data_IF_962335381225
#
_entry.id   IF_962335381225
#
_cell.length_a   1.000
_cell.length_b   1.000
_cell.length_c   1.000
_cell.angle_alpha   90.00
_cell.angle_beta   90.00
_cell.angle_gamma   90.00
#
_symmetry.space_group_name_H-M   'P 1'
#
loop_
_entity.id
_entity.type
_entity.pdbx_description
1 polymer ?
#
# COMPACT_ATOMS: atom_id res chain seq x y z
N UNK A 1 -4.71 3.82 35.68
CA UNK A 1 -2.97 4.55 35.05
C UNK A 1 -2.98 3.67 33.96
N UNK A 2 -3.34 3.32 32.48
CA UNK A 2 -3.61 4.57 31.57
C UNK A 2 -2.86 5.36 31.82
N UNK A 3 -1.86 5.67 31.84
CA UNK A 3 -0.57 6.82 30.97
C UNK A 3 0.28 6.16 30.25
N UNK A 4 -0.11 7.34 28.75
CA UNK A 4 1.23 6.93 27.74
C UNK A 4 1.72 6.04 26.84
N UNK A 5 0.84 5.41 26.05
CA UNK A 5 1.02 4.91 24.94
C UNK A 5 1.62 5.86 23.89
N UNK A 6 2.97 6.37 24.12
CA UNK A 6 3.64 7.83 23.43
C UNK A 6 4.73 7.05 22.29
N UNK A 7 4.88 6.16 21.45
CA UNK A 7 5.27 5.97 20.57
C UNK A 7 6.76 5.60 20.04
N UNK A 8 7.11 5.42 21.26
CA UNK A 8 8.69 5.25 21.57
C UNK A 8 8.80 4.31 22.31
N UNK A 9 9.23 3.01 22.26
CA UNK A 9 10.41 2.37 23.12
C UNK A 9 12.02 2.37 22.35
N UNK A 10 12.42 2.55 23.70
CA UNK A 10 13.75 2.21 23.67
C UNK A 10 14.52 1.58 23.12
N UNK A 11 15.68 1.22 22.24
CA UNK A 11 16.48 -0.02 21.45
C UNK A 11 16.77 -1.18 23.05
N UNK A 12 16.30 -0.14 24.17
CA UNK A 12 17.30 -0.77 25.43
C UNK A 12 15.40 -0.49 26.34
N UNK A 13 14.21 -0.47 26.57
CA UNK A 13 13.45 -0.15 27.48
C UNK A 13 13.49 -2.27 28.05
N UNK A 14 13.54 -2.48 28.99
CA UNK A 14 13.42 -3.63 29.58
C UNK A 14 13.38 -4.97 28.78
N UNK A 15 14.65 -4.82 27.74
CA UNK A 15 15.33 -5.84 27.30
C UNK A 15 14.33 -5.71 26.00
N UNK A 16 13.95 -5.32 25.60
CA UNK A 16 13.18 -5.46 24.21
C UNK A 16 13.79 -4.38 23.13
N UNK A 17 14.37 -5.33 22.31
CA UNK A 17 14.83 -4.69 20.80
C UNK A 17 13.89 -3.97 19.65
N UNK A 18 14.11 -2.48 19.91
CA UNK A 18 13.30 -1.82 18.49
C UNK A 18 14.09 -0.53 18.28
N UNK A 19 13.72 -0.78 16.43
CA UNK A 19 14.48 -0.17 15.42
C UNK A 19 14.24 1.41 15.49
N UNK A 20 15.06 1.73 15.10
CA UNK A 20 14.75 2.95 15.12
C UNK A 20 14.68 4.33 13.53
N UNK A 21 13.57 4.94 13.64
CA UNK A 21 12.58 5.41 13.04
C UNK A 21 12.76 6.23 11.94
N UNK A 22 12.30 6.36 10.68
CA UNK A 22 12.46 7.25 9.80
C UNK A 22 11.09 7.69 9.78
N UNK A 23 10.29 8.29 9.69
CA UNK A 23 8.66 8.40 9.27
C UNK A 23 7.98 8.38 10.31
N UNK A 24 6.55 8.60 10.25
CA UNK A 24 5.80 8.51 11.22
C UNK A 24 4.62 7.19 11.18
N UNK A 25 3.81 7.12 12.29
CA UNK A 25 3.63 5.97 12.10
C UNK A 25 1.88 5.63 11.44
N UNK A 26 1.78 4.72 10.69
CA UNK A 26 0.00 4.67 10.08
C UNK A 26 -1.02 5.26 10.91
N UNK A 27 -1.44 6.26 10.07
CA UNK A 27 -2.81 7.00 10.39
C UNK A 27 -3.95 6.52 10.79
N UNK A 28 -4.39 6.24 11.42
CA UNK A 28 -5.45 5.77 12.75
C UNK A 28 -6.52 6.37 12.89
N UNK A 29 -8.51 5.97 12.06
CA UNK A 29 -9.07 6.30 12.70
C UNK A 29 -10.37 5.55 13.36
N UNK A 30 -10.85 6.21 14.72
CA UNK A 30 -11.96 4.74 15.00
C UNK A 30 -13.44 5.31 14.67
N UNK A 31 -13.67 4.91 14.27
CA UNK A 31 -15.65 4.74 13.56
C UNK A 31 -15.07 6.07 13.01
N UNK A 32 -15.11 6.26 11.53
CA UNK A 32 -14.91 6.79 10.84
C UNK A 32 -16.30 7.33 9.95
N UNK A 33 -17.08 5.82 9.51
CA UNK A 33 -17.94 5.72 9.96
C UNK A 33 -19.44 5.66 10.55
N UNK A 34 -20.30 6.59 10.55
CA UNK A 34 -21.37 6.65 11.20
C UNK A 34 -22.04 5.27 11.32
N UNK A 35 -22.92 4.51 12.18
CA UNK A 35 -24.43 3.83 12.23
C UNK A 35 -24.76 3.73 11.06
N UNK A 36 -25.36 4.50 10.80
CA UNK A 36 -26.06 4.53 9.19
C UNK A 36 -25.62 3.93 7.96
N UNK A 37 -24.53 4.87 7.67
CA UNK A 37 -23.28 4.30 6.46
C UNK A 37 -22.75 3.00 6.29
N UNK A 38 -22.07 2.52 7.97
CA UNK A 38 -21.74 1.48 8.24
C UNK A 38 -23.09 0.42 8.11
N UNK A 39 -24.40 0.38 8.31
CA UNK A 39 -25.17 -0.31 7.86
C UNK A 39 -25.66 -0.92 5.98
N UNK A 40 -25.35 1.00 5.83
CA UNK A 40 -26.11 0.55 4.75
C UNK A 40 -24.59 -0.16 3.69
N UNK A 41 -23.62 0.54 3.80
CA UNK A 41 -22.41 -0.58 3.21
C UNK A 41 -22.58 -1.58 3.42
N UNK A 42 -22.56 -2.30 4.46
CA UNK A 42 -22.87 -3.72 4.87
C UNK A 42 -23.80 -4.17 4.21
N UNK A 43 -25.44 -3.60 3.63
CA UNK A 43 -26.07 -4.32 2.97
C UNK A 43 -25.98 -4.21 1.30
N UNK A 44 -25.14 -2.87 1.11
CA UNK A 44 -24.64 -2.74 -0.17
C UNK A 44 -23.80 -3.79 -0.43
N UNK A 45 -22.55 -4.42 0.46
CA UNK A 45 -21.89 -5.14 0.07
C UNK A 45 -22.03 -6.66 0.24
N UNK A 46 -23.62 -6.98 0.91
CA UNK A 46 -24.45 -8.51 0.82
C UNK A 46 -24.79 -8.27 -0.41
N UNK A 47 -25.40 -7.09 -1.05
CA UNK A 47 -25.70 -7.27 -2.77
C UNK A 47 -25.05 -7.49 -3.52
N UNK A 48 -23.69 -6.97 -3.31
CA UNK A 48 -22.23 -7.14 -4.12
C UNK A 48 -22.00 -8.80 -4.15
N UNK A 49 -21.75 -9.09 -3.28
CA UNK A 49 -21.99 -10.77 -2.72
C UNK A 49 -22.48 -11.31 -3.57
N UNK A 50 -23.77 -11.19 -3.47
CA UNK A 50 -25.03 -12.19 -3.96
C UNK A 50 -24.83 -12.20 -5.73
N UNK A 51 -24.49 -10.81 -6.67
CA UNK A 51 -24.41 -10.39 -7.67
C UNK A 51 -23.44 -10.91 -8.25
N UNK A 52 -22.45 -11.16 -7.57
CA UNK A 52 -20.87 -11.52 -7.43
C UNK A 52 -20.69 -13.10 -7.70
N UNK A 53 -21.44 -14.00 -6.94
CA UNK A 53 -21.57 -15.08 -6.14
C UNK A 53 -21.36 -16.21 -7.29
N UNK A 54 -21.78 -15.78 -8.79
CA UNK A 54 -21.76 -16.73 -9.75
C UNK A 54 -20.06 -16.54 -10.70
N UNK A 55 -19.48 -15.85 -9.86
CA UNK A 55 -18.50 -15.01 -10.88
C UNK A 55 -16.63 -15.16 -10.65
N UNK A 56 -16.70 -15.19 -8.97
CA UNK A 56 -15.33 -14.88 -8.17
C UNK A 56 -15.03 -15.78 -7.32
N UNK A 57 -15.59 -17.01 -7.51
CA UNK A 57 -15.14 -18.36 -6.78
C UNK A 57 -14.25 -19.23 -7.30
N UNK A 58 -12.97 -18.72 -6.85
CA UNK A 58 -11.49 -19.30 -6.52
C UNK A 58 -10.59 -18.15 -5.33
N UNK A 59 -10.00 -19.04 -4.51
CA UNK A 59 -9.15 -17.99 -3.64
C UNK A 59 -8.22 -17.60 -4.00
N UNK A 60 -7.47 -16.80 -3.72
CA UNK A 60 -5.81 -16.69 -4.11
C UNK A 60 -5.15 -17.66 -3.99
N UNK A 61 -4.13 -18.53 -4.68
CA UNK A 61 -3.40 -20.21 -3.97
C UNK A 61 -3.09 -19.69 -2.62
N UNK A 62 -2.46 -18.89 -2.32
CA UNK A 62 -1.58 -18.39 -1.04
C UNK A 62 -2.50 -17.90 0.06
N UNK A 63 -3.30 -17.68 -0.25
CA UNK A 63 -4.88 -16.95 0.90
C UNK A 63 -5.97 -17.87 0.94
N UNK A 64 -5.93 -18.95 1.05
CA UNK A 64 -7.21 -19.56 0.80
C UNK A 64 -8.85 -19.31 1.31
N UNK A 65 -8.42 -18.21 2.80
CA UNK A 65 -9.40 -17.60 3.08
C UNK A 65 -9.87 -16.30 2.40
N UNK A 66 -9.66 -16.12 1.72
CA UNK A 66 -9.55 -14.87 1.21
C UNK A 66 -10.54 -14.85 -0.19
N UNK A 67 -11.96 -13.58 -0.45
CA UNK A 67 -12.31 -13.50 -1.91
C UNK A 67 -12.69 -12.10 -1.77
N UNK A 68 -12.40 -11.84 -2.95
CA UNK A 68 -12.26 -10.67 -3.53
C UNK A 68 -13.83 -10.37 -4.12
N UNK A 69 -14.58 -9.23 -3.16
CA UNK A 69 -15.97 -8.75 -3.53
C UNK A 69 -15.78 -7.97 -4.95
N UNK A 70 -15.01 -6.94 -4.99
CA UNK A 70 -14.53 -6.14 -5.72
C UNK A 70 -13.22 -6.33 -6.10
N UNK A 71 -12.50 -7.27 -6.76
CA UNK A 71 -11.17 -7.12 -7.43
C UNK A 71 -10.45 -6.37 -8.42
N UNK A 72 -10.06 -5.03 -8.26
CA UNK A 72 -9.27 -4.25 -9.35
C UNK A 72 -8.79 -4.77 -10.54
N UNK A 73 -8.29 -5.83 -10.33
CA UNK A 73 -7.70 -6.34 -11.48
C UNK A 73 -8.50 -7.57 -12.26
N UNK A 74 -9.56 -7.51 -11.79
CA UNK A 74 -10.56 -8.38 -12.49
C UNK A 74 -11.01 -6.59 -13.82
N UNK A 75 -11.83 -7.39 -14.97
CA UNK A 75 -11.76 -6.36 -16.68
C UNK A 75 -10.85 -4.93 -16.20
N UNK A 76 -9.45 -5.02 -15.94
CA UNK A 76 -8.57 -4.15 -15.89
C UNK A 76 -8.15 -3.81 -17.04
N UNK A 77 -7.33 -2.50 -17.28
CA UNK A 77 -6.56 -2.25 -18.28
C UNK A 77 -5.34 -3.15 -18.86
N UNK A 78 -5.91 -3.52 -20.35
CA UNK A 78 -4.80 -4.03 -21.09
C UNK A 78 -4.42 -3.59 -22.27
N UNK A 79 -2.96 -3.26 -22.38
CA UNK A 79 -2.44 -2.03 -23.46
C UNK A 79 -2.03 -3.04 -24.60
N UNK A 80 -2.74 -2.46 -25.50
CA UNK A 80 -3.07 -2.76 -27.35
C UNK A 80 -3.92 -3.25 -27.35
N UNK A 81 -5.15 -3.82 -26.37
CA UNK A 81 -5.98 -4.48 -26.37
C UNK A 81 -7.49 -3.70 -25.77
N UNK A 82 -7.58 -2.87 -24.61
CA UNK A 82 -8.44 -2.05 -23.69
C UNK A 82 -8.47 -0.95 -24.73
N UNK A 83 -9.90 -0.64 -25.10
CA UNK A 83 -10.30 0.68 -26.26
C UNK A 83 -10.05 1.75 -24.98
N UNK A 84 -10.10 3.17 -25.39
CA UNK A 84 -10.78 4.09 -24.78
C UNK A 84 -10.38 5.31 -25.89
N UNK A 85 -11.56 6.26 -25.48
CA UNK A 85 -12.36 7.32 -26.05
C UNK A 85 -10.97 8.21 -26.59
N UNK A 86 -10.87 8.71 -28.10
CA UNK A 86 -10.02 9.37 -28.24
C UNK A 86 -10.34 10.51 -28.81
N UNK A 87 -9.11 11.32 -29.05
CA UNK A 87 -9.82 13.26 -28.94
C UNK A 87 -10.70 13.20 -30.42
N UNK A 88 -11.52 12.54 -31.16
CA UNK A 88 -12.40 12.36 -32.44
C UNK A 88 -13.48 11.46 -31.40
N UNK A 89 -13.54 11.11 -30.36
CA UNK A 89 -14.69 10.52 -29.73
C UNK A 89 -14.61 9.26 -30.72
N UNK A 90 -13.43 8.67 -31.17
CA UNK A 90 -13.23 6.97 -31.99
C UNK A 90 -12.98 6.64 -30.13
N UNK A 91 -13.18 5.29 -31.06
CA UNK A 91 -12.76 4.21 -29.54
C UNK A 91 -11.56 3.55 -30.39
N UNK A 92 -10.41 3.76 -30.03
CA UNK A 92 -8.68 3.48 -29.67
C UNK A 92 -8.23 2.79 -28.97
N UNK A 93 -7.51 1.20 -29.26
CA UNK A 93 -6.57 1.05 -28.49
C UNK A 93 -5.85 1.78 -27.49
N UNK A 94 -5.68 1.47 -26.17
CA UNK A 94 -4.48 1.93 -25.77
C UNK A 94 -3.31 1.76 -25.95
N UNK A 95 -2.73 2.83 -25.92
CA UNK A 95 -1.32 2.35 -26.21
C UNK A 95 0.20 1.43 -25.55
N UNK A 96 0.66 0.76 -25.53
CA UNK A 96 1.80 0.32 -24.56
C UNK A 96 2.47 1.76 -23.57
N UNK A 97 3.05 1.24 -22.83
CA UNK A 97 3.75 2.71 -21.95
C UNK A 97 5.13 2.52 -22.85
N UNK A 98 6.02 3.30 -23.17
CA UNK A 98 7.26 3.44 -23.47
C UNK A 98 8.31 2.48 -22.16
N UNK A 99 9.11 1.37 -23.11
CA UNK A 99 10.14 0.87 -22.33
C UNK A 99 11.41 1.60 -21.72
N UNK A 100 11.02 1.43 -20.60
CA UNK A 100 12.05 2.02 -19.19
C UNK A 100 13.31 0.90 -19.03
N UNK A 101 14.78 0.72 -20.05
CA UNK A 101 15.56 -0.31 -19.50
C UNK A 101 15.95 -0.48 -18.04
N UNK A 102 16.46 0.60 -17.33
CA UNK A 102 16.65 0.50 -16.13
C UNK A 102 15.49 0.40 -14.98
N UNK A 103 14.28 0.78 -15.44
CA UNK A 103 13.33 0.44 -14.42
C UNK A 103 12.05 -0.47 -14.84
N UNK A 104 12.27 -1.23 -16.17
CA UNK A 104 11.26 -1.94 -16.32
C UNK A 104 10.77 -2.86 -15.49
N UNK A 105 10.97 -3.37 -14.21
CA UNK A 105 10.55 -3.76 -13.39
C UNK A 105 9.63 -3.03 -12.58
N UNK A 106 9.60 -1.83 -12.38
CA UNK A 106 8.18 -1.07 -11.68
C UNK A 106 7.21 -0.38 -12.22
N UNK A 107 7.21 -1.02 -14.05
CA UNK A 107 5.89 -0.87 -15.08
C UNK A 107 5.37 -2.17 -15.54
N UNK A 108 4.30 -2.48 -15.48
CA UNK A 108 4.24 -3.44 -16.35
C UNK A 108 3.96 -3.09 -17.62
N UNK A 109 4.29 -3.74 -19.07
CA UNK A 109 4.03 -3.31 -20.01
C UNK A 109 2.64 -3.80 -20.28
N UNK A 110 1.51 -4.66 -19.45
CA UNK A 110 0.40 -5.48 -20.41
C UNK A 110 -0.42 -5.15 -19.66
N UNK A 111 -0.21 -4.85 -18.05
CA UNK A 111 -1.51 -4.39 -17.44
C UNK A 111 -1.31 -2.78 -16.94
N UNK A 112 -2.96 -2.52 -16.53
CA UNK A 112 -2.80 -1.40 -15.47
C UNK A 112 -4.23 -1.72 -14.95
N UNK A 113 -4.33 -1.23 -13.39
CA UNK A 113 -5.64 -1.01 -13.00
C UNK A 113 -6.17 0.09 -13.09
N UNK A 114 -7.26 -0.01 -13.72
CA UNK A 114 -8.59 0.84 -13.98
C UNK A 114 -9.28 1.67 -12.82
N UNK A 115 -8.26 3.06 -12.21
CA UNK A 115 -8.53 4.18 -11.91
C UNK A 115 -10.15 4.61 -11.49
N UNK A 116 -10.86 4.61 -10.88
CA UNK A 116 -12.00 5.64 -11.17
C UNK A 116 -11.95 7.33 -10.82
N UNK A 117 -12.99 8.21 -11.57
CA UNK A 117 -12.57 9.52 -11.73
C UNK A 117 -13.09 10.16 -10.39
N UNK A 118 -12.96 10.29 -9.53
CA UNK A 118 -14.05 11.29 -8.61
C UNK A 118 -13.48 12.91 -8.25
N UNK A 119 -14.64 13.65 -8.17
CA UNK A 119 -14.24 15.01 -7.79
C UNK A 119 -14.52 14.84 -5.95
N UNK A 120 -13.44 15.57 -5.49
CA UNK A 120 -13.63 16.15 -3.94
C UNK A 120 -14.25 17.57 -4.22
N UNK A 121 -15.42 17.79 -3.55
CA UNK A 121 -16.46 19.29 -3.35
C UNK A 121 -14.76 20.49 -2.84
N UNK A 122 -15.57 21.08 -3.09
CA UNK A 122 -14.38 22.96 -2.70
C UNK A 122 -14.65 22.64 -1.19
N UNK A 123 -13.64 23.66 -0.55
CA UNK A 123 -13.20 23.98 0.61
C UNK A 123 -13.96 24.61 1.33
N UNK A 124 -15.02 25.28 0.78
CA UNK A 124 -15.76 26.02 1.21
C UNK A 124 -17.11 25.39 1.69
N UNK A 125 -17.31 24.16 1.12
CA UNK A 125 -18.54 23.26 1.01
C UNK A 125 -18.28 21.83 2.36
N UNK A 126 -18.95 21.25 2.36
CA UNK A 126 -18.92 20.34 3.42
C UNK A 126 -18.10 18.97 2.62
N UNK A 127 -17.80 18.47 3.33
CA UNK A 127 -16.75 16.87 2.86
C UNK A 127 -18.00 16.13 2.06
N UNK A 128 -17.79 16.09 0.83
CA UNK A 128 -18.65 15.27 0.04
C UNK A 128 -17.45 14.63 -1.41
N UNK A 129 -17.46 13.71 -1.37
CA UNK A 129 -16.88 12.46 -3.19
C UNK A 129 -18.24 12.96 -3.83
N UNK A 130 -17.69 12.77 -5.21
CA UNK A 130 -18.76 12.57 -6.07
C UNK A 130 -18.41 11.85 -7.65
N UNK A 131 -18.71 10.30 -7.96
CA UNK A 131 -17.82 9.64 -8.97
C UNK A 131 -18.26 10.44 -10.39
N UNK A 132 -17.14 10.76 -11.09
CA UNK A 132 -17.92 11.33 -12.87
C UNK A 132 -17.36 10.10 -13.66
N UNK A 133 -17.56 9.21 -13.39
CA UNK A 133 -17.24 7.94 -14.19
C UNK A 133 -17.82 6.44 -13.65
N UNK A 134 -18.07 5.50 -13.89
CA UNK A 134 -18.42 4.49 -13.55
C UNK A 134 -17.58 4.20 -12.40
N UNK A 135 -18.03 3.22 -11.50
CA UNK A 135 -16.76 2.38 -10.28
C UNK A 135 -16.14 1.51 -11.31
N UNK A 136 -15.16 0.30 -11.00
CA UNK A 136 -14.51 -0.20 -11.18
C UNK A 136 -15.08 -1.97 -10.73
N UNK A 137 -15.59 -2.75 -11.45
CA UNK A 137 -16.07 -3.63 -11.19
C UNK A 137 -17.22 -3.17 -10.29
N UNK A 138 -18.28 -2.32 -10.25
CA UNK A 138 -19.31 -1.89 -9.47
C UNK A 138 -20.43 -1.74 -10.89
N UNK A 139 -21.63 -2.42 -10.88
CA UNK A 139 -22.94 -2.14 -11.66
C UNK A 139 -23.16 -0.53 -11.72
N UNK A 140 -23.53 0.20 -12.78
CA UNK A 140 -23.67 1.59 -12.35
C UNK A 140 -25.40 1.80 -11.90
N UNK A 141 -25.93 0.71 -11.97
CA UNK A 141 -27.50 0.62 -11.41
C UNK A 141 -27.66 0.77 -10.31
N UNK A 142 -26.38 -0.12 -9.29
CA UNK A 142 -26.17 0.14 -8.18
C UNK A 142 -26.25 1.84 -7.60
N UNK A 143 -27.22 2.54 -7.61
CA UNK A 143 -26.94 3.75 -7.46
C UNK A 143 -26.59 4.05 -5.92
N UNK A 144 -27.32 2.67 -4.83
CA UNK A 144 -27.20 3.09 -3.65
C UNK A 144 -25.55 2.62 -2.92
N UNK A 145 -25.18 2.09 -3.47
CA UNK A 145 -23.78 1.46 -3.74
C UNK A 145 -22.57 2.17 -3.89
N UNK A 146 -22.90 3.26 -4.77
CA UNK A 146 -22.14 4.20 -5.30
C UNK A 146 -22.19 5.67 -4.87
N UNK A 147 -23.20 6.22 -4.13
CA UNK A 147 -23.44 6.69 -2.75
C UNK A 147 -22.92 6.23 -1.56
N UNK A 148 -22.81 4.93 -0.95
CA UNK A 148 -22.03 4.92 0.26
C UNK A 148 -20.78 4.66 0.18
N UNK A 149 -20.21 4.32 -1.27
CA UNK A 149 -18.79 4.31 -1.51
C UNK A 149 -18.16 5.71 -1.69
N UNK A 150 -18.98 6.24 -2.42
CA UNK A 150 -18.79 7.82 -2.38
C UNK A 150 -18.65 8.80 -0.85
N UNK A 151 -19.72 8.70 -0.17
CA UNK A 151 -19.23 8.69 1.26
C UNK A 151 -18.22 8.34 1.89
N UNK A 152 -17.91 6.74 2.47
CA UNK A 152 -17.19 6.00 2.57
C UNK A 152 -15.89 6.76 2.10
N UNK A 153 -15.42 7.13 0.50
CA UNK A 153 -14.20 7.70 0.81
C UNK A 153 -13.93 8.75 0.78
N UNK A 154 -15.16 9.79 0.94
CA UNK A 154 -15.07 11.07 1.32
C UNK A 154 -14.30 11.35 3.31
N UNK A 155 -14.90 10.13 4.13
CA UNK A 155 -14.43 9.65 4.99
C UNK A 155 -12.62 9.48 5.25
N UNK A 156 -12.31 9.20 4.16
CA UNK A 156 -10.86 8.81 4.12
C UNK A 156 -9.84 10.01 3.74
N UNK A 157 -10.90 10.70 2.87
CA UNK A 157 -10.61 12.10 2.35
C UNK A 157 -9.28 12.77 3.30
N UNK A 158 -9.22 13.01 4.60
CA UNK A 158 -8.24 13.57 5.03
C UNK A 158 -7.27 12.94 5.93
N UNK A 159 -7.40 11.87 5.87
CA UNK A 159 -6.16 10.46 6.07
C UNK A 159 -5.36 10.41 4.80
N UNK A 160 -5.91 10.49 3.44
CA UNK A 160 -4.95 10.86 2.06
C UNK A 160 -4.52 12.11 2.20
N UNK A 161 -4.79 13.22 2.42
CA UNK A 161 -4.46 14.42 3.18
C UNK A 161 -3.11 14.55 3.80
N UNK A 162 -3.64 13.44 4.96
CA UNK A 162 -2.47 13.52 5.60
C UNK A 162 -1.14 12.77 5.07
N UNK A 163 -1.48 11.39 4.03
CA UNK A 163 -0.54 10.69 3.92
C UNK A 163 0.11 11.49 2.64
N UNK A 164 -0.42 12.42 1.97
CA UNK A 164 0.37 12.63 0.84
C UNK A 164 1.07 14.01 1.15
N UNK A 165 0.74 14.78 2.71
CA UNK A 165 1.48 16.15 3.41
C UNK A 165 2.44 15.41 3.64
N UNK A 166 3.06 14.25 4.40
CA UNK A 166 3.88 13.19 4.68
C UNK A 166 4.97 12.83 3.75
N UNK A 167 4.23 12.84 2.47
CA UNK A 167 4.94 12.41 1.36
C UNK A 167 6.00 13.72 0.45
N UNK A 168 5.16 14.58 0.76
CA UNK A 168 5.21 16.07 -0.25
C UNK A 168 6.66 16.15 0.43
N UNK A 169 7.56 16.32 -1.36
CA UNK A 169 9.10 16.57 -1.60
C UNK A 169 9.47 17.74 -0.87
N UNK A 170 9.02 18.66 -0.65
CA UNK A 170 9.72 19.70 0.17
C UNK A 170 9.24 19.94 1.58
N UNK A 171 8.27 18.89 2.12
CA UNK A 171 8.49 18.07 3.30
C UNK A 171 9.80 17.16 3.83
N UNK A 172 11.08 17.09 4.83
CA UNK A 172 11.73 16.42 4.62
C UNK A 172 10.93 15.17 5.52
N UNK A 173 11.52 13.80 5.41
CA UNK A 173 11.05 12.87 5.92
C UNK A 173 11.76 13.07 7.22
N UNK A 174 11.92 13.43 8.43
CA UNK A 174 13.32 13.48 8.93
C UNK A 174 13.42 12.48 9.91
N UNK A 175 14.62 11.82 10.46
CA UNK A 175 15.05 10.65 11.61
C UNK A 175 14.11 10.68 12.82
N UNK A 176 13.62 9.88 13.01
CA UNK A 176 12.86 10.47 14.83
C UNK A 176 13.74 10.53 15.91
N UNK A 177 15.18 10.06 15.86
CA UNK A 177 16.12 10.22 16.69
C UNK A 177 16.99 11.44 15.35
N UNK A 178 17.72 13.27 16.10
CA UNK A 178 18.61 13.18 15.14
C UNK A 178 19.93 12.99 15.83
N UNK A 179 20.91 12.72 14.79
CA UNK A 179 22.46 12.03 14.95
C UNK A 179 23.03 11.26 15.30
N UNK A 180 23.97 10.53 15.29
CA UNK A 180 25.02 9.45 14.67
C UNK A 180 25.55 9.04 16.08
N UNK A 181 26.25 7.85 16.67
CA UNK A 181 26.96 7.59 17.59
C UNK A 181 28.15 8.80 17.88
N UNK A 182 28.89 8.38 18.90
CA UNK A 182 30.25 9.14 18.97
C UNK A 182 30.97 8.29 19.81
N UNK A 183 32.01 8.12 19.88
CA UNK A 183 33.27 7.61 20.44
C UNK A 183 33.94 8.13 21.32
N UNK A 184 34.21 8.00 22.49
CA UNK A 184 34.37 8.96 23.81
C UNK A 184 35.39 8.20 24.47
N UNK A 185 36.01 6.85 24.54
CA UNK A 185 36.71 6.43 25.11
C UNK A 185 37.43 5.00 24.06
N UNK A 186 39.00 5.34 23.80
CA UNK A 186 39.23 4.17 22.89
C UNK A 186 40.72 3.34 23.60
N UNK A 187 39.91 2.80 24.89
CA UNK A 187 41.12 1.60 25.15
C UNK A 187 40.77 -0.08 24.15
N UNK A 188 41.53 0.43 22.80
CA UNK A 188 41.60 -0.73 22.25
C UNK A 188 42.53 -2.20 22.83
N UNK A 189 42.09 -3.44 22.71
CA UNK A 189 43.25 -4.57 23.44
C UNK A 189 44.64 -4.13 22.71
N UNK A 190 45.53 -4.40 23.10
CA UNK A 190 47.06 -4.65 22.95
C UNK A 190 47.05 -5.70 21.67
N UNK A 191 47.54 -6.16 20.72
CA UNK A 191 47.88 -7.25 19.59
C UNK A 191 49.31 -8.39 20.36
N UNK A 192 49.19 -9.53 20.81
CA UNK A 192 49.93 -10.17 21.02
C UNK A 192 51.81 -9.67 20.46
N UNK A 193 52.34 -9.77 21.76
CA UNK A 193 54.12 -9.31 21.15
C UNK A 193 54.99 -10.59 20.22
N UNK A 194 54.03 -11.75 19.62
CA UNK A 194 54.65 -12.37 19.03
C UNK A 194 53.30 -13.13 17.85
N UNK A 195 53.69 -13.12 16.80
CA UNK A 195 53.19 -13.22 15.82
C UNK A 195 53.11 -15.29 15.46
N UNK A 196 53.96 -16.03 16.67
CA UNK A 196 53.68 -17.48 16.43
C UNK A 196 52.70 -18.01 18.07
N UNK A 197 52.45 -16.85 18.67
CA UNK A 197 51.66 -17.27 19.97
C UNK A 197 50.41 -17.63 19.52
N UNK A 198 50.00 -18.49 18.90
CA UNK A 198 48.45 -18.92 18.80
C UNK A 198 47.55 -18.39 19.71
N UNK A 199 47.91 -18.96 21.57
CA UNK A 199 46.95 -18.88 22.66
C UNK A 199 47.21 -17.41 22.64
N UNK A 200 47.45 -16.39 22.46
CA UNK A 200 47.52 -15.32 22.68
C UNK A 200 46.33 -14.78 21.67
N UNK A 201 46.96 -15.03 20.19
CA UNK A 201 46.21 -14.41 19.13
C UNK A 201 44.71 -14.50 19.46
N UNK A 202 43.85 -16.00 19.66
CA UNK A 202 43.17 -16.56 19.87
C UNK A 202 42.54 -15.60 21.16
N UNK A 203 43.10 -15.38 22.62
CA UNK A 203 42.51 -14.53 23.40
C UNK A 203 42.67 -12.93 23.12
N UNK A 204 42.99 -12.25 22.35
CA UNK A 204 42.95 -10.98 21.70
C UNK A 204 41.84 -10.75 21.03
N UNK A 205 41.57 -11.85 19.93
CA UNK A 205 40.21 -11.91 18.94
C UNK A 205 39.19 -11.80 19.98
N UNK A 206 38.81 -12.74 20.83
CA UNK A 206 37.92 -12.71 22.07
C UNK A 206 37.90 -11.65 22.88
N UNK A 207 38.85 -11.10 22.94
CA UNK A 207 38.91 -9.44 23.93
C UNK A 207 38.49 -7.80 22.78
N UNK A 208 39.04 -8.26 21.36
CA UNK A 208 38.78 -7.68 20.05
C UNK A 208 36.61 -7.75 20.04
N UNK A 209 36.35 -9.11 20.04
CA UNK A 209 34.67 -9.26 19.36
C UNK A 209 34.17 -8.24 21.12
N UNK A 210 34.70 -8.64 22.27
CA UNK A 210 34.09 -7.84 23.79
C UNK A 210 34.13 -6.62 23.70
N UNK A 211 35.74 -6.27 23.24
CA UNK A 211 35.59 -4.56 23.17
C UNK A 211 34.26 -4.15 22.37
N UNK A 212 34.66 -4.48 20.93
CA UNK A 212 34.06 -3.86 20.01
C UNK A 212 32.26 -3.56 20.71
N UNK A 213 31.66 -4.81 20.95
CA UNK A 213 29.77 -5.10 21.43
C UNK A 213 30.19 -4.20 22.59
N UNK A 214 31.08 -4.27 23.40
CA UNK A 214 31.08 -3.31 25.04
C UNK A 214 31.09 -1.77 25.00
N UNK A 215 32.14 -1.31 23.89
CA UNK A 215 33.07 -0.17 24.19
C UNK A 215 32.32 1.18 24.28
N UNK A 216 32.61 1.73 25.17
CA UNK A 216 31.90 3.05 25.54
C UNK A 216 31.08 4.41 24.28
N UNK A 217 30.08 4.22 24.10
CA UNK A 217 30.09 5.04 23.16
C UNK A 217 28.33 6.10 23.56
N UNK A 218 29.21 7.26 23.24
CA UNK A 218 27.77 8.57 23.28
C UNK A 218 26.80 8.31 21.84
N UNK A 219 25.73 7.88 22.95
CA UNK A 219 24.75 7.27 21.86
C UNK A 219 24.03 9.05 21.21
N UNK A 220 23.23 9.52 20.26
CA UNK A 220 22.77 10.46 20.24
C UNK A 220 21.57 11.30 21.14
N UNK A 221 21.91 12.18 21.54
CA UNK A 221 20.70 12.65 22.26
C UNK A 221 19.23 12.39 22.59
N UNK A 222 19.08 11.10 22.57
CA UNK A 222 17.54 11.00 23.56
C UNK A 222 16.47 11.81 24.22
N UNK A 223 16.28 12.69 24.18
CA UNK A 223 15.44 13.65 25.06
C UNK A 223 15.20 13.05 26.26
N UNK A 224 15.19 13.57 27.73
CA UNK A 224 15.00 12.63 28.68
C UNK A 224 13.37 12.68 29.06
N UNK A 225 12.28 13.61 27.45
CA UNK A 225 11.09 13.57 28.11
C UNK A 225 11.00 12.61 26.62
N UNK A 226 11.85 12.14 26.26
CA UNK A 226 10.92 11.66 24.70
C UNK A 226 11.20 12.52 23.86
N UNK A 227 10.87 11.98 22.32
CA UNK A 227 10.36 12.74 21.28
C UNK A 227 9.51 14.11 21.59
N UNK A 228 9.89 15.04 21.36
CA UNK A 228 9.16 16.40 21.70
C UNK A 228 8.19 16.88 20.87
N UNK A 229 7.73 16.22 19.73
CA UNK A 229 6.96 16.79 18.29
C UNK A 229 7.83 17.25 17.52
N UNK A 230 7.41 18.02 15.90
CA UNK A 230 7.89 18.14 15.00
C UNK A 230 7.60 17.41 14.03
N UNK A 231 7.53 16.28 13.72
CA UNK A 231 7.34 15.30 13.14
C UNK A 231 5.52 15.71 12.62
N UNK A 232 4.75 15.99 12.94
CA UNK A 232 3.34 16.35 12.82
C UNK A 232 3.22 18.00 12.59
N UNK A 233 4.43 18.45 12.55
CA UNK A 233 4.67 19.59 11.56
C UNK A 233 5.12 19.82 10.45
N UNK A 234 4.12 20.03 9.39
CA UNK A 234 4.53 20.05 7.94
C UNK A 234 4.22 21.38 7.05
N UNK A 235 5.61 22.05 6.30
CA UNK A 235 6.03 23.02 5.83
C UNK A 235 4.38 23.67 4.73
N UNK A 236 5.08 22.50 4.09
CA UNK A 236 3.66 22.18 3.16
C UNK A 236 2.50 20.97 3.48
N UNK A 237 1.13 21.63 2.61
CA UNK A 237 0.04 21.24 3.57
C UNK A 237 -0.69 20.89 2.13
N UNK A 238 -0.86 19.76 1.96
CA UNK A 238 -1.78 18.81 0.07
C UNK A 238 -3.51 18.89 0.76
N UNK A 239 -3.98 19.43 0.22
CA UNK A 239 -5.48 19.38 -0.25
C UNK A 239 -5.75 18.62 -1.55
N UNK A 240 -6.70 17.38 -1.13
CA UNK A 240 -7.48 17.67 -2.21
C UNK A 240 -8.66 17.96 -2.18
N UNK A 241 -9.23 19.02 -1.05
CA UNK A 241 -10.44 19.85 -1.52
C UNK A 241 -10.79 20.22 -2.53
N UNK A 242 -11.73 20.57 -3.83
CA UNK A 242 -11.72 21.23 -4.97
C UNK A 242 -11.12 20.08 -6.08
N UNK A 243 -9.77 18.83 -5.93
CA UNK A 243 -9.94 18.20 -7.14
C UNK A 243 -10.22 17.16 -7.57
N UNK A 244 -9.90 16.89 -8.93
CA UNK A 244 -10.17 15.85 -9.14
C UNK A 244 -9.18 14.37 -9.00
N UNK A 245 -9.70 13.08 -8.36
CA UNK A 245 -8.64 12.26 -7.34
C UNK A 245 -8.92 11.06 -8.36
N UNK A 246 -8.16 10.36 -8.91
CA UNK A 246 -8.02 8.94 -9.06
C UNK A 246 -8.11 8.15 -8.34
N UNK A 247 -9.10 6.76 -8.28
CA UNK A 247 -8.74 6.05 -6.73
C UNK A 247 -9.31 4.71 -7.28
N UNK A 248 -8.66 3.77 -7.36
CA UNK A 248 -8.82 2.30 -7.03
C UNK A 248 -9.53 1.53 -5.95
N UNK A 249 -10.71 1.21 -5.98
CA UNK A 249 -11.48 -0.16 -5.32
C UNK A 249 -10.78 -1.01 -5.39
N UNK A 250 -10.65 -1.96 -3.76
CA UNK A 250 -10.52 -3.29 -3.93
C UNK A 250 -11.46 -3.24 -2.15
N UNK A 251 -12.77 -4.66 -2.43
CA UNK A 251 -13.39 -4.94 -1.25
C UNK A 251 -12.71 -6.59 -1.49
N UNK A 252 -12.58 -6.82 -0.39
CA UNK A 252 -11.90 -8.27 0.10
C UNK A 252 -12.83 -8.79 1.32
N UNK A 253 -12.81 -10.14 1.04
CA UNK A 253 -13.65 -10.88 2.33
C UNK A 253 -13.41 -11.55 2.39
N UNK A 254 -12.68 -11.53 4.07
CA UNK A 254 -11.89 -12.66 5.14
C UNK A 254 -12.95 -13.38 5.58
N UNK A 255 -13.25 -14.64 5.16
CA UNK A 255 -14.17 -15.57 6.07
C UNK A 255 -13.97 -16.25 7.51
N UNK A 256 -13.63 -15.06 8.32
CA UNK A 256 -13.90 -15.58 9.67
C UNK A 256 -14.69 -14.16 10.38
N UNK A 257 -15.67 -14.38 10.75
CA UNK A 257 -15.85 -13.63 12.05
C UNK A 257 -15.25 -14.28 13.03
N UNK A 258 -15.57 -13.79 14.33
CA UNK A 258 -15.19 -14.65 15.45
C UNK A 258 -13.94 -14.55 15.55
N UNK A 259 -12.69 -13.70 15.19
CA UNK A 259 -11.30 -13.67 15.08
C UNK A 259 -10.63 -12.98 15.85
N UNK A 260 -9.82 -13.58 16.37
CA UNK A 260 -8.30 -12.83 17.13
C UNK A 260 -8.31 -11.89 16.24
N UNK A 261 -8.09 -10.33 16.85
CA UNK A 261 -7.96 -9.46 16.47
C UNK A 261 -6.83 -9.43 15.54
N UNK A 262 -6.80 -8.60 14.17
CA UNK A 262 -6.27 -9.32 12.90
C UNK A 262 -5.22 -7.34 13.49
N UNK A 263 -3.83 -7.81 13.39
CA UNK A 263 -2.98 -6.71 13.58
C UNK A 263 -2.43 -6.24 11.82
N UNK A 264 -2.23 -4.90 11.43
CA UNK A 264 -1.43 -4.97 10.56
C UNK A 264 -0.42 -4.23 10.60
N UNK A 265 1.05 -5.22 10.25
CA UNK A 265 2.67 -4.90 10.59
C UNK A 265 3.27 -3.93 9.42
N UNK A 266 3.64 -3.20 9.53
CA UNK A 266 4.22 -2.27 8.74
C UNK A 266 6.39 -2.39 9.10
N UNK A 267 6.89 -2.06 7.84
CA UNK A 267 7.92 -1.35 7.69
C UNK A 267 8.67 -0.64 6.48
N UNK A 268 9.28 -0.03 6.12
CA UNK A 268 10.04 0.50 5.49
C UNK A 268 11.35 0.04 5.00
N UNK A 269 12.10 0.53 4.02
CA UNK A 269 13.03 0.67 3.65
C UNK A 269 14.39 1.88 4.50
N UNK A 270 15.27 1.55 4.42
CA UNK A 270 16.13 2.48 5.03
C UNK A 270 17.70 2.78 4.31
N UNK A 271 18.27 3.89 4.29
CA UNK A 271 19.14 4.14 3.95
C UNK A 271 20.39 3.21 4.88
N UNK A 272 21.31 2.92 4.07
CA UNK A 272 22.70 2.78 5.00
C UNK A 272 22.76 4.52 6.05
N UNK A 273 23.23 4.12 7.11
CA UNK A 273 23.54 4.81 8.29
C UNK A 273 25.11 4.96 8.09
N UNK A 274 25.57 5.92 8.15
CA UNK A 274 26.67 6.65 7.84
C UNK A 274 27.42 7.45 9.70
N UNK A 275 28.79 7.61 9.50
CA UNK A 275 29.64 8.21 10.56
C UNK A 275 29.63 7.39 11.59
N UNK A 276 30.22 6.29 11.39
CA UNK A 276 30.61 5.30 12.36
C UNK A 276 32.23 4.62 12.08
N UNK A 277 32.74 3.84 12.84
CA UNK A 277 34.17 3.22 12.17
C UNK A 277 33.69 1.92 11.53
N UNK A 278 34.15 1.44 10.34
CA UNK A 278 33.97 0.96 9.44
C UNK A 278 34.14 -0.61 10.54
N UNK A 279 33.29 -1.71 10.20
CA UNK A 279 33.59 -2.93 11.37
C UNK A 279 32.91 -2.88 12.28
N UNK A 280 32.44 -1.66 12.80
CA UNK A 280 31.96 -1.37 14.43
C UNK A 280 30.69 -2.57 14.57
N UNK A 281 30.27 -3.52 14.74
CA UNK A 281 29.16 -4.29 14.85
C UNK A 281 28.10 -3.63 16.43
N UNK A 282 29.19 -3.36 16.98
CA UNK A 282 29.09 -3.04 18.36
C UNK A 282 28.26 -1.57 18.54
N UNK A 283 28.50 -0.65 17.69
CA UNK A 283 28.20 0.93 17.74
C UNK A 283 26.57 0.59 16.55
N UNK A 284 26.87 -0.21 15.35
CA UNK A 284 25.58 -0.31 14.38
C UNK A 284 24.33 -0.90 14.81
N UNK A 285 25.00 -2.00 15.95
CA UNK A 285 24.01 -2.98 16.33
C UNK A 285 23.15 -2.28 17.73
N UNK A 286 23.91 -1.21 18.53
CA UNK A 286 23.62 -0.94 19.75
C UNK A 286 22.82 0.90 19.32
N UNK A 287 23.00 1.42 17.98
CA UNK A 287 22.94 2.49 17.38
C UNK A 287 21.75 2.39 16.81
N UNK A 288 21.72 1.46 15.67
CA UNK A 288 20.37 1.31 15.15
C UNK A 288 19.73 -0.34 14.61
N UNK A 289 19.82 -1.32 15.56
CA UNK A 289 19.98 -2.41 15.37
C UNK A 289 20.49 -3.01 14.24
N UNK A 290 21.36 -2.63 13.68
CA UNK A 290 21.54 -3.27 12.15
C UNK A 290 23.31 -4.06 12.67
N UNK A 291 23.39 -5.29 11.99
CA UNK A 291 24.28 -5.85 12.00
C UNK A 291 24.98 -5.90 10.42
N UNK A 292 25.98 -6.80 10.07
CA UNK A 292 26.65 -7.12 9.14
C UNK A 292 25.51 -7.73 7.93
N UNK A 293 25.50 -7.42 6.73
CA UNK A 293 24.89 -8.36 6.22
C UNK A 293 23.27 -8.42 6.16
N UNK A 294 22.86 -7.54 7.43
CA UNK A 294 21.48 -7.42 7.94
C UNK A 294 20.57 -6.84 6.63
N UNK A 295 19.35 -7.20 6.62
CA UNK A 295 17.81 -6.39 5.49
C UNK A 295 18.23 -4.79 6.40
N UNK A 296 18.41 -3.97 5.12
CA UNK A 296 18.51 -2.55 5.43
C UNK A 296 16.86 -2.39 5.68
N UNK A 297 15.80 -2.78 6.31
CA UNK A 297 14.93 -1.98 6.31
C UNK A 297 14.28 -2.23 8.10
N UNK A 298 13.37 -0.88 8.31
CA UNK A 298 13.20 -0.89 9.31
C UNK A 298 11.83 -1.31 9.53
N UNK A 299 11.49 -2.21 10.91
CA UNK A 299 9.84 -2.34 11.58
C UNK A 299 9.07 -1.09 12.32
N UNK A 300 8.11 -0.30 11.71
CA UNK A 300 7.45 0.58 11.84
C UNK A 300 6.36 0.88 13.17
N UNK A 301 6.36 -0.44 13.18
CA UNK A 301 5.16 -1.18 14.09
C UNK A 301 4.16 -1.51 13.49
N UNK A 302 2.73 -2.00 14.35
CA UNK A 302 1.98 -2.78 14.12
C UNK A 302 0.36 -2.16 14.39
N UNK A 303 -0.77 -2.17 13.88
CA UNK A 303 -2.16 -1.33 14.36
C UNK A 303 -3.46 -2.78 14.34
N UNK A 304 -3.92 -2.94 15.40
CA UNK A 304 -4.72 -3.53 15.72
C UNK A 304 -5.67 -3.33 14.73
N UNK A 305 -6.46 -4.07 13.59
CA UNK A 305 -7.77 -3.66 13.23
C UNK A 305 -9.21 -4.66 13.38
N UNK A 306 -10.13 -3.31 13.09
CA UNK A 306 -11.51 -3.24 14.23
C UNK A 306 -12.49 -3.16 13.42
N UNK A 307 -13.66 -4.19 13.75
CA UNK A 307 -14.76 -3.66 12.80
C UNK A 307 -14.99 -1.54 12.73
N UNK A 308 -15.17 -1.40 11.50
CA UNK A 308 -15.34 0.53 11.25
C UNK A 308 -13.85 0.84 11.77
N UNK A 309 -12.58 0.41 12.28
CA UNK A 309 -11.34 1.13 11.80
C UNK A 309 -10.71 1.36 10.41
N UNK A 310 -10.38 2.83 9.91
CA UNK A 310 -9.67 2.96 9.23
C UNK A 310 -8.26 3.06 9.09
N UNK A 311 -7.07 2.94 8.08
CA UNK A 311 -5.92 3.08 8.67
C UNK A 311 -5.23 3.63 7.40
N UNK A 312 -4.43 4.55 7.23
CA UNK A 312 -4.13 4.75 6.04
C UNK A 312 -2.33 4.98 6.27
N UNK A 313 -1.53 4.32 5.00
CA UNK A 313 -0.60 4.65 4.73
C UNK A 313 0.44 4.68 3.23
N UNK A 314 1.52 5.42 3.15
CA UNK A 314 1.81 5.35 1.48
C UNK A 314 2.29 3.72 1.46
N UNK A 315 2.46 3.77 -0.13
CA UNK A 315 3.14 2.85 -0.65
C UNK A 315 4.59 2.70 -0.39
N UNK A 316 5.00 3.67 0.06
CA UNK A 316 6.63 3.22 0.86
C UNK A 316 6.96 2.30 2.09
N UNK A 317 5.58 2.06 2.38
CA UNK A 317 5.80 1.14 3.51
C UNK A 317 5.35 -0.51 2.73
N UNK A 318 6.16 -1.28 2.77
CA UNK A 318 5.26 -2.55 2.82
C UNK A 318 4.62 -2.97 4.07
N UNK A 319 3.32 -3.86 4.08
CA UNK A 319 2.35 -4.38 5.23
C UNK A 319 2.49 -5.62 4.96
N UNK A 320 2.22 -6.30 6.38
CA UNK A 320 1.50 -7.94 6.02
C UNK A 320 0.58 -7.78 7.49
N UNK A 321 -0.97 -8.61 6.78
CA UNK A 321 -1.75 -8.89 7.91
C UNK A 321 -0.65 -9.84 8.82
N UNK A 322 -1.19 -9.88 10.10
CA UNK A 322 -0.87 -11.47 11.21
C UNK A 322 -1.61 -12.36 10.52
N UNK A 323 -1.44 -13.73 11.05
CA UNK A 323 -2.10 -14.69 10.84
C UNK A 323 -3.51 -14.49 11.42
N UNK A 324 -4.66 -14.97 11.03
CA UNK A 324 -5.84 -14.95 11.71
C UNK A 324 -6.15 -16.18 12.46
N UNK A 325 -6.85 -16.15 13.32
CA UNK A 325 -7.45 -17.31 13.84
C UNK A 325 -8.88 -17.18 14.45
N UNK A 326 -9.72 -18.09 14.55
CA UNK A 326 -11.21 -18.09 15.05
C UNK A 326 -10.71 -18.10 16.72
N UNK A 327 -11.54 -17.59 17.67
CA UNK A 327 -11.86 -17.55 18.88
C UNK A 327 -12.73 -18.75 19.77
N UNK A 328 -13.36 -18.82 18.50
CA UNK A 328 -14.13 -20.57 19.12
C UNK A 328 -14.21 -21.33 17.83
N UNK A 329 -13.64 -22.38 17.52
CA UNK A 329 -13.73 -23.28 16.29
C UNK A 329 -14.61 -23.76 16.10
N UNK A 330 -16.18 -23.43 16.76
CA UNK A 330 -17.23 -24.06 16.48
C UNK A 330 -18.06 -23.12 15.32
N UNK A 331 -18.03 -21.82 15.11
CA UNK A 331 -18.39 -20.57 14.19
C UNK A 331 -17.67 -19.92 13.46
N UNK A 332 -18.28 -19.74 12.24
CA UNK A 332 -17.38 -19.26 10.97
C UNK A 332 -17.37 -18.08 11.45
N UNK A 333 -16.87 -17.27 10.12
CA UNK A 333 -17.65 -16.19 9.50
C UNK A 333 -17.55 -15.21 8.75
N UNK A 334 -16.95 -14.03 8.72
CA UNK A 334 -16.16 -13.10 7.23
C UNK A 334 -15.89 -11.64 8.33
N UNK A 335 -14.69 -11.10 8.01
CA UNK A 335 -14.32 -10.03 8.74
C UNK A 335 -13.82 -9.41 6.58
N UNK A 336 -14.78 -8.13 6.15
CA UNK A 336 -14.63 -7.15 5.16
C UNK A 336 -13.63 -6.15 4.98
N UNK A 337 -13.04 -6.06 4.25
CA UNK A 337 -11.85 -4.78 4.15
C UNK A 337 -12.29 -4.18 2.72
N UNK A 338 -12.54 -3.02 2.99
CA UNK A 338 -12.86 -2.03 2.14
C UNK A 338 -11.72 -1.03 1.58
N UNK A 339 -10.81 -1.30 0.83
CA UNK A 339 -9.40 -0.83 0.48
C UNK A 339 -9.58 0.42 -0.80
N UNK A 340 -9.09 1.87 -0.27
CA UNK A 340 -9.08 2.89 -1.55
C UNK A 340 -7.45 3.11 -1.83
N UNK A 341 -7.34 2.77 -2.64
CA UNK A 341 -6.16 2.78 -3.64
C UNK A 341 -5.74 4.48 -4.40
N UNK A 342 -5.47 5.44 -3.61
CA UNK A 342 -5.18 6.57 -4.28
C UNK A 342 -4.29 7.02 -5.29
N UNK A 343 -4.58 7.10 -6.33
CA UNK A 343 -3.15 7.43 -7.75
C UNK A 343 -2.75 8.49 -7.21
N UNK A 344 -1.33 8.63 -7.62
CA UNK A 344 -0.84 10.37 -6.91
C UNK A 344 -1.53 10.64 -7.60
N UNK A 345 -2.04 12.39 -7.17
CA UNK A 345 -2.84 13.62 -7.61
C UNK A 345 -2.16 14.10 -8.15
N UNK A 346 -0.68 14.24 -7.81
CA UNK A 346 0.62 15.71 -8.55
C UNK A 346 0.60 14.35 -10.39
N UNK A 347 0.68 13.19 -10.54
CA UNK A 347 1.01 12.98 -11.72
C UNK A 347 -0.26 13.24 -12.49
N UNK A 348 -0.97 13.42 -12.03
CA UNK A 348 -2.61 13.90 -12.98
C UNK A 348 -2.29 15.51 -13.66
N UNK A 349 -1.36 16.26 -13.15
CA UNK A 349 -1.16 18.11 -13.63
C UNK A 349 0.35 18.38 -13.93
N UNK A 350 1.20 17.00 -13.92
CA UNK A 350 2.68 17.83 -14.50
C UNK A 350 2.69 18.02 -16.08
N UNK A 351 2.55 19.60 -16.24
CA UNK A 351 3.03 19.56 -17.46
C UNK A 351 4.00 19.29 -18.14
N UNK A 352 4.69 18.36 -18.52
CA UNK A 352 5.80 18.07 -19.24
C UNK A 352 5.53 17.46 -19.90
N UNK A 353 5.02 18.34 -21.40
CA UNK A 353 5.17 17.93 -23.10
C UNK A 353 4.23 17.37 -23.44
N UNK A 354 4.51 16.04 -23.19
CA UNK A 354 3.07 14.97 -24.06
C UNK A 354 1.86 14.47 -23.27
N UNK A 355 1.07 14.31 -24.28
CA UNK A 355 -0.23 13.68 -23.75
C UNK A 355 0.03 12.78 -23.76
N UNK A 356 0.86 11.64 -23.32
CA UNK A 356 1.18 10.70 -22.94
C UNK A 356 1.44 10.15 -21.65
N UNK A 357 1.89 10.88 -20.66
CA UNK A 357 1.55 10.48 -19.22
C UNK A 357 0.61 10.82 -18.33
N UNK A 358 -0.68 11.20 -18.98
CA UNK A 358 -1.66 10.51 -17.68
C UNK A 358 -2.16 9.32 -17.41
N UNK A 359 -2.05 8.84 -16.29
CA UNK A 359 -2.81 7.54 -15.73
C UNK A 359 -4.18 7.89 -16.18
N UNK A 360 -4.57 7.07 -17.22
CA UNK A 360 -5.95 6.16 -17.36
C UNK A 360 -6.89 6.04 -16.52
N UNK A 361 -8.49 6.42 -16.49
CA UNK A 361 -9.63 6.14 -15.81
C UNK A 361 -10.64 5.94 -16.47
N UNK A 362 -11.48 5.14 -15.68
CA UNK A 362 -13.00 4.93 -16.37
C UNK A 362 -14.18 6.27 -17.02
N UNK A 363 -13.32 7.21 -16.96
CA UNK A 363 -14.03 8.75 -17.48
C UNK A 363 -13.38 8.82 -19.01
N UNK A 364 -12.35 7.86 -19.54
CA UNK A 364 -11.96 7.76 -20.82
C UNK A 364 -11.99 6.30 -21.76
N UNK A 365 -11.59 5.30 -20.51
CA UNK A 365 -12.00 3.65 -20.54
C UNK A 365 -13.51 3.36 -20.66
N UNK A 366 -14.48 3.36 -21.64
CA UNK A 366 -16.19 2.57 -21.22
C UNK A 366 -15.78 1.26 -20.56
N UNK A 367 -17.18 0.70 -20.25
CA UNK A 367 -17.39 -0.12 -19.90
C UNK A 367 -17.00 -1.65 -20.95
N UNK A 368 -16.02 -2.56 -20.10
CA UNK A 368 -15.40 -3.57 -20.90
C UNK A 368 -16.30 -4.87 -20.40
N UNK A 369 -17.45 -4.55 -19.69
CA UNK A 369 -18.10 -6.46 -19.74
C UNK A 369 -19.14 -6.57 -20.34
N UNK A 370 -18.33 -7.25 -20.97
CA UNK A 370 -19.59 -8.02 -22.13
C UNK A 370 -21.29 -8.41 -21.42
N UNK A 371 -21.43 -8.61 -20.02
CA UNK A 371 -22.66 -8.67 -19.66
C UNK A 371 -23.17 -7.61 -19.22
N UNK A 372 -22.59 -6.19 -19.18
CA UNK A 372 -23.47 -5.17 -18.82
C UNK A 372 -23.94 -4.24 -19.96
N UNK A 373 -23.28 -4.38 -21.00
CA UNK A 373 -23.12 -4.21 -22.39
C UNK A 373 -24.79 -5.01 -23.09
N UNK A 374 -24.53 -6.03 -23.20
CA UNK A 374 -25.72 -7.04 -23.48
C UNK A 374 -26.79 -6.49 -22.92
N UNK A 375 -26.88 -6.45 -21.66
CA UNK A 375 -28.30 -6.13 -20.65
C UNK A 375 -28.55 -4.97 -21.08
N UNK A 376 -27.99 -3.79 -21.22
CA UNK A 376 -28.04 -2.57 -22.23
C UNK A 376 -28.62 -2.17 -23.01
N UNK A 377 -27.84 -3.42 -24.24
CA UNK A 377 -28.67 -3.51 -25.16
C UNK A 377 -30.27 -4.31 -25.32
N UNK A 378 -30.20 -4.90 -24.64
CA UNK A 378 -32.26 -5.87 -24.20
C UNK A 378 -32.25 -4.43 -23.46
N UNK A 379 -31.96 -3.81 -22.83
CA UNK A 379 -33.08 -3.10 -22.10
C UNK A 379 -33.17 -1.80 -23.19
N UNK A 380 -32.62 -1.58 -24.14
CA UNK A 380 -32.33 -0.48 -25.20
C UNK A 380 -33.13 -0.46 -26.25
N UNK A 381 -33.36 -1.99 -26.35
CA UNK A 381 -34.17 -2.49 -28.02
C UNK A 381 -35.50 -2.86 -27.85
N UNK A 382 -36.03 -2.93 -28.65
CA UNK A 382 -37.87 -3.49 -28.53
C UNK A 382 -37.91 -4.72 -28.34
N UNK A 383 -38.30 -5.72 -27.31
CA UNK A 383 -38.72 -7.18 -27.01
C UNK A 383 -39.22 -7.70 -28.07
N UNK A 384 -39.61 -7.42 -29.20
CA UNK A 384 -40.08 -8.13 -30.44
C UNK A 384 -39.09 -8.41 -31.35
N UNK A 385 -37.81 -7.41 -30.86
CA UNK A 385 -36.18 -7.75 -32.03
C UNK A 385 -35.89 -9.22 -31.74
N UNK A 386 -35.53 -10.48 -32.47
CA UNK A 386 -35.31 -11.86 -32.08
C UNK A 386 -33.82 -11.71 -31.81
N UNK A 387 -33.40 -12.31 -30.39
CA UNK A 387 -32.53 -12.61 -30.10
C UNK A 387 -31.25 -13.08 -30.99
N UNK A 388 -31.13 -13.59 -32.62
CA UNK A 388 -30.12 -13.30 -32.57
C UNK A 388 -29.57 -12.47 -33.53
N UNK A 389 -30.35 -11.12 -33.33
CA UNK A 389 -29.97 -9.44 -33.49
C UNK A 389 -29.29 -8.87 -32.59
N UNK A 390 -29.67 -9.76 -31.29
CA UNK A 390 -28.77 -8.87 -30.23
C UNK A 390 -27.77 -9.85 -30.40
N UNK A 391 -27.18 -11.30 -30.43
CA UNK A 391 -25.81 -11.66 -30.41
C UNK A 391 -25.05 -11.28 -31.46
N UNK A 392 -26.02 -10.84 -32.14
CA UNK A 392 -25.34 -10.33 -33.71
C UNK A 392 -24.80 -8.73 -33.88
N UNK A 393 -25.55 -7.52 -33.08
CA UNK A 393 -24.81 -6.68 -32.71
C UNK A 393 -23.31 -6.54 -31.30
N UNK A 394 -24.17 -7.53 -30.39
CA UNK A 394 -22.70 -8.03 -29.70
C UNK A 394 -21.66 -8.35 -30.31
N UNK A 395 -21.37 -9.36 -31.13
CA UNK A 395 -20.72 -9.81 -32.17
C UNK A 395 -20.19 -8.38 -32.83
N UNK A 396 -20.38 -7.41 -32.95
CA UNK A 396 -19.83 -6.26 -33.57
C UNK A 396 -18.86 -5.49 -32.65
N UNK A 397 -19.34 -5.56 -31.27
CA UNK A 397 -18.57 -4.42 -30.01
C UNK A 397 -17.32 -4.97 -29.78
N UNK A 398 -16.59 -4.07 -30.54
CA UNK A 398 -15.13 -4.57 -29.67
C UNK A 398 -14.31 -4.19 -28.47
N UNK A 399 -13.73 -4.62 -28.16
CA UNK A 399 -13.01 -4.05 -26.77
C UNK A 399 -13.99 -4.54 -25.40
N UNK A 400 -14.92 -5.99 -25.61
CA UNK A 400 -15.33 -6.39 -24.69
C UNK A 400 -14.65 -7.40 -24.26
N UNK A 401 -14.99 -7.76 -23.16
CA UNK A 401 -14.78 -8.93 -22.07
C UNK A 401 -15.27 -9.89 -21.79
N UNK A 402 -15.09 -10.99 -22.05
CA UNK A 402 -16.39 -12.05 -21.34
C UNK A 402 -15.63 -12.48 -19.72
N UNK A 403 -16.26 -13.02 -19.09
CA UNK A 403 -15.83 -13.26 -17.76
C UNK A 403 -14.87 -14.39 -17.72
N UNK A 404 -14.79 -15.63 -18.18
CA UNK A 404 -13.27 -16.50 -18.57
C UNK A 404 -12.12 -15.84 -18.85
N UNK A 405 -12.43 -14.93 -20.06
CA UNK A 405 -10.93 -14.04 -20.74
C UNK A 405 -10.77 -13.16 -19.55
N UNK A 406 -11.75 -12.21 -18.89
CA UNK A 406 -11.19 -10.93 -18.19
C UNK A 406 -10.52 -11.95 -16.71
N UNK A 407 -10.78 -13.07 -16.10
CA UNK A 407 -10.13 -14.23 -15.34
C UNK A 407 -9.04 -14.37 -15.81
N UNK A 408 -8.66 -14.81 -17.15
CA UNK A 408 -7.23 -15.14 -16.94
C UNK A 408 -6.17 -14.50 -17.27
N UNK A 409 -6.56 -12.96 -17.77
CA UNK A 409 -6.24 -11.59 -17.91
C UNK A 409 -5.66 -11.38 -16.23
N UNK A 410 -6.51 -11.04 -15.55
CA UNK A 410 -6.35 -10.89 -14.16
C UNK A 410 -5.67 -11.95 -13.01
N UNK A 411 -5.76 -13.07 -13.51
CA UNK A 411 -4.62 -14.22 -12.86
C UNK A 411 -3.03 -13.73 -13.87
N UNK A 412 -2.83 -13.88 -15.07
CA UNK A 412 -1.75 -12.87 -15.55
C UNK A 412 -1.06 -11.64 -14.88
N UNK A 413 -2.04 -10.96 -14.52
CA UNK A 413 -1.46 -9.69 -14.14
C UNK A 413 -1.15 -9.84 -12.29
N UNK A 414 -2.15 -11.00 -11.67
CA UNK A 414 -1.82 -11.17 -9.94
C UNK A 414 0.13 -11.89 -10.18
N UNK A 415 -0.20 -12.71 -11.24
CA UNK A 415 1.37 -13.15 -11.49
C UNK A 415 2.58 -12.11 -11.63
N UNK A 416 2.32 -11.16 -12.32
CA UNK A 416 2.98 -9.77 -12.61
C UNK A 416 3.51 -9.09 -11.38
N UNK A 417 2.16 -9.01 -10.52
CA UNK A 417 2.43 -8.28 -9.51
C UNK A 417 2.91 -8.99 -8.05
N UNK A 418 3.03 -10.33 -8.11
CA UNK A 418 3.87 -11.31 -7.40
C UNK A 418 5.16 -11.25 -7.46
N UNK A 419 5.42 -11.17 -8.80
CA UNK A 419 7.16 -10.99 -9.31
C UNK A 419 7.61 -9.52 -9.00
N UNK A 420 6.72 -8.59 -9.32
CA UNK A 420 7.18 -7.15 -8.57
C UNK A 420 7.51 -6.76 -7.61
N UNK A 421 6.27 -7.77 -6.78
CA UNK A 421 6.96 -7.92 -4.97
C UNK A 421 8.31 -8.52 -4.22
N UNK A 422 8.46 -9.39 -5.10
CA UNK A 422 9.70 -9.99 -4.91
C UNK A 422 10.79 -9.27 -5.52
N UNK A 423 10.68 -8.97 -6.69
CA UNK A 423 11.85 -8.12 -6.98
C UNK A 423 11.83 -6.71 -6.05
N UNK A 424 11.02 -6.27 -5.91
CA UNK A 424 10.90 -5.11 -5.37
C UNK A 424 11.41 -5.18 -3.73
N UNK A 425 11.24 -6.10 -3.24
CA UNK A 425 11.90 -6.70 -1.93
C UNK A 425 13.39 -6.82 -2.01
N UNK A 426 13.62 -8.05 -2.93
CA UNK A 426 14.86 -7.79 -2.99
C UNK A 426 16.28 -6.67 -3.33
N UNK A 427 15.40 -5.59 -4.51
CA UNK A 427 15.72 -4.50 -4.74
C UNK A 427 15.72 -2.84 -3.47
N UNK A 428 15.28 -3.25 -2.41
CA UNK A 428 14.85 -2.40 -1.79
C UNK A 428 14.94 -2.24 -0.36
N UNK A 429 14.12 -3.48 -0.14
CA UNK A 429 13.97 -3.93 1.26
C UNK A 429 14.94 -4.60 2.18
N UNK A 430 15.31 -5.86 1.35
CA UNK A 430 16.36 -7.29 1.41
C UNK A 430 17.83 -6.74 1.24
N UNK A 431 18.41 -5.31 0.78
CA UNK A 431 19.54 -5.09 0.40
C UNK A 431 20.32 -5.12 1.95
N UNK A 432 21.54 -6.06 1.92
CA UNK A 432 22.07 -6.11 3.01
C UNK A 432 22.65 -4.39 3.34
N UNK A 433 22.94 -4.87 4.60
CA UNK A 433 23.46 -3.43 5.41
C UNK A 433 25.15 -4.29 5.01
N UNK A 434 26.23 -3.32 4.36
CA UNK A 434 27.52 -3.55 4.65
C UNK A 434 27.87 -2.74 5.57
N UNK A 435 28.84 -3.63 7.06
CA UNK A 435 29.36 -2.58 7.47
C UNK A 435 30.59 -1.97 7.91
N UNK A 436 31.38 -1.65 5.93
CA UNK A 436 32.82 -1.59 5.99
C UNK A 436 31.96 -0.36 4.77
N UNK A 437 31.11 0.28 4.76
CA UNK A 437 30.87 1.57 4.13
C UNK A 437 30.12 2.49 5.32
N UNK A 438 30.57 3.00 5.52
CA UNK A 438 30.26 4.06 6.61
C UNK A 438 30.32 5.47 5.79
#
# INVERSE_FOLDING_TARGET
>A
MNELNRGYLHPFWDGALYYYGVGELPRTVDRPLDLPLFASLQLGLEQLRKHNHDTINIPDEDDAMSINIVDPFHFALVYGRTLMFGPNCDLIPVPRPPHFPLYGYLFSPNFSCLPTLFLVSPPNEALRVKALSYITGIDPTLTQVYADIESALATCIPLFEHALTDLHRNNPLCHRIPGTCTYTNWDEPDEPEHSDDDEGWNEYQLEMERWALRRPIEYPDVPVGGYKGGLETRKEKISLRGRTIKVILRVTDIHLTNITPIEIEFRMPICSPRDFDPGDTGATMRTWGLTDGAPRNQYLGSTTLRPGHSVSFPNIYQHKLSSARLQDDTKEGSMTIMSFFLTDPELSGAEIHDQESTILSTARVPPQQMSWIRRAVEESIDLRVPIELVEKIMGYVEGLMDEEDARKLAQGMREERERFWKIHDERWFSLPFDIWQA
#
